data_IF_962119004618
#
_entry.id   IF_962119004618
#
_cell.length_a   1.000
_cell.length_b   1.000
_cell.length_c   1.000
_cell.angle_alpha   90.00
_cell.angle_beta   90.00
_cell.angle_gamma   90.00
#
_symmetry.space_group_name_H-M   'P 1'
#
loop_
_entity.id
_entity.type
_entity.pdbx_description
1 polymer ?
#
# COMPACT_ATOMS: atom_id res chain seq x y z
N UNK A 1 -21.41 -19.05 -13.95
CA UNK A 1 -20.67 -18.95 -13.57
C UNK A 1 -19.43 -17.81 -14.13
N UNK A 2 -19.65 -17.70 -15.68
CA UNK A 2 -19.47 -16.31 -16.11
C UNK A 2 -19.41 -15.20 -16.19
N UNK A 3 -20.78 -14.76 -15.50
CA UNK A 3 -21.72 -13.42 -15.15
C UNK A 3 -21.04 -12.65 -13.80
N UNK A 4 -20.64 -13.77 -13.05
CA UNK A 4 -19.77 -13.27 -11.66
C UNK A 4 -18.16 -12.13 -11.82
N UNK A 5 -17.80 -12.66 -13.01
CA UNK A 5 -16.14 -12.14 -13.63
C UNK A 5 -16.26 -10.83 -14.23
N UNK A 6 -17.64 -10.66 -14.53
CA UNK A 6 -17.92 -9.30 -15.58
C UNK A 6 -18.25 -8.21 -14.51
N UNK A 7 -18.41 -8.44 -13.03
CA UNK A 7 -19.03 -7.18 -11.99
C UNK A 7 -17.58 -7.20 -10.91
N UNK A 8 -16.51 -7.77 -11.01
CA UNK A 8 -15.60 -7.65 -10.34
C UNK A 8 -14.53 -6.49 -10.67
N UNK A 9 -14.04 -6.28 -11.76
CA UNK A 9 -13.31 -5.07 -12.57
C UNK A 9 -13.55 -3.84 -12.00
N UNK A 10 -14.97 -3.27 -12.42
CA UNK A 10 -14.96 -1.55 -12.12
C UNK A 10 -15.11 -1.76 -10.67
N UNK A 11 -15.84 -2.77 -9.81
CA UNK A 11 -16.07 -2.61 -8.38
C UNK A 11 -14.27 -2.75 -7.92
N UNK A 12 -13.33 -3.69 -8.35
CA UNK A 12 -11.72 -2.92 -8.63
C UNK A 12 -11.57 -2.14 -7.99
N UNK A 13 -11.43 -1.58 -9.56
CA UNK A 13 -11.03 0.00 -9.25
C UNK A 13 -11.68 0.98 -8.17
N UNK A 14 -12.88 0.46 -7.96
CA UNK A 14 -13.21 1.47 -6.83
C UNK A 14 -12.62 1.57 -5.35
N UNK A 15 -12.64 0.21 -5.39
CA UNK A 15 -11.65 -0.15 -3.79
C UNK A 15 -10.68 0.79 -4.06
N UNK A 16 -9.79 0.45 -4.93
CA UNK A 16 -8.38 0.70 -5.45
C UNK A 16 -8.69 2.08 -4.64
N UNK A 17 -9.04 3.27 -5.28
CA UNK A 17 -9.29 4.59 -5.33
C UNK A 17 -9.48 5.15 -4.26
N UNK A 18 -10.41 4.27 -3.45
CA UNK A 18 -10.25 4.91 -1.86
C UNK A 18 -9.70 3.91 -0.58
N UNK A 19 -8.59 2.88 -1.18
CA UNK A 19 -7.60 3.12 -0.34
C UNK A 19 -6.44 3.72 -0.46
N UNK A 20 -6.48 4.10 -1.79
CA UNK A 20 -5.19 4.84 -1.97
C UNK A 20 -5.36 6.55 -1.18
N UNK A 21 -6.70 6.54 -1.39
CA UNK A 21 -7.26 7.83 -0.95
C UNK A 21 -6.90 7.92 0.64
N UNK A 22 -7.71 6.82 1.38
CA UNK A 22 -7.08 7.02 2.74
C UNK A 22 -5.88 6.86 3.60
N UNK A 23 -5.30 5.78 2.60
CA UNK A 23 -3.55 5.73 3.31
C UNK A 23 -2.93 7.23 2.66
N UNK A 24 -3.19 8.00 1.80
CA UNK A 24 -2.64 9.22 1.56
C UNK A 24 -2.82 10.24 2.74
N UNK A 25 -4.43 10.30 3.05
CA UNK A 25 -4.48 10.97 4.66
C UNK A 25 -3.69 10.46 5.54
N UNK A 26 -3.24 8.98 5.45
CA UNK A 26 -2.46 8.18 6.34
C UNK A 26 -1.19 8.82 6.52
N UNK A 27 -0.84 9.07 5.41
CA UNK A 27 0.77 9.71 5.45
C UNK A 27 1.02 10.78 5.91
N UNK A 28 -0.11 12.06 5.29
CA UNK A 28 -0.25 13.38 6.12
C UNK A 28 0.07 13.64 8.02
N UNK A 29 -0.37 12.36 7.98
CA UNK A 29 -0.39 12.28 9.69
C UNK A 29 1.41 11.87 10.06
N UNK A 30 2.38 11.18 9.26
CA UNK A 30 3.27 10.76 9.54
C UNK A 30 4.21 11.70 10.45
N UNK A 31 4.72 11.09 11.18
CA UNK A 31 5.68 11.88 12.02
C UNK A 31 4.80 12.73 13.29
N UNK A 32 3.65 12.85 12.51
CA UNK A 32 3.12 14.04 13.59
C UNK A 32 2.82 13.59 15.66
N UNK A 33 2.64 14.52 16.25
CA UNK A 33 2.64 13.89 17.52
C UNK A 33 1.27 12.91 17.74
N UNK A 34 1.56 11.86 18.60
CA UNK A 34 0.35 11.35 18.97
C UNK A 34 0.44 10.04 17.71
N UNK A 35 1.08 10.08 16.78
CA UNK A 35 0.87 8.67 15.64
C UNK A 35 2.57 8.70 15.47
N UNK A 36 2.73 8.22 16.63
CA UNK A 36 4.05 7.30 16.54
C UNK A 36 3.93 5.46 16.19
N UNK A 37 2.91 5.21 16.47
CA UNK A 37 2.64 3.67 16.11
C UNK A 37 2.25 4.18 14.50
N UNK A 38 1.71 4.85 13.98
CA UNK A 38 1.35 5.10 12.20
C UNK A 38 2.26 5.23 11.62
N UNK A 39 3.57 5.62 12.01
CA UNK A 39 4.56 6.31 11.75
C UNK A 39 5.50 4.93 11.55
N UNK A 40 5.71 4.56 12.87
CA UNK A 40 6.47 2.77 12.67
C UNK A 40 5.92 1.97 11.48
N UNK A 41 4.23 2.15 11.66
CA UNK A 41 3.61 1.15 10.62
C UNK A 41 4.07 1.77 9.06
N UNK A 42 4.31 2.65 8.70
CA UNK A 42 4.47 3.47 7.29
C UNK A 42 5.98 2.80 6.94
N UNK A 43 7.04 2.69 8.19
CA UNK A 43 8.43 2.73 8.19
C UNK A 43 8.42 0.65 7.43
N UNK A 44 7.90 0.11 8.62
CA UNK A 44 7.79 -1.29 8.26
C UNK A 44 7.23 -1.62 7.41
N UNK A 45 6.14 -0.82 6.08
CA UNK A 45 5.31 -1.32 4.99
C UNK A 45 6.50 -1.09 4.03
N UNK A 46 7.57 0.38 4.34
CA UNK A 46 7.85 0.91 3.29
C UNK A 46 8.95 -0.26 3.12
N UNK A 47 9.46 -0.49 3.91
CA UNK A 47 10.75 -1.52 3.97
C UNK A 47 10.75 -3.13 3.85
N UNK A 48 9.79 -3.52 4.01
CA UNK A 48 9.31 -4.60 3.95
C UNK A 48 8.74 -4.95 2.51
N UNK A 49 7.80 -4.29 1.78
CA UNK A 49 7.28 -4.51 0.56
C UNK A 49 8.14 -3.77 -0.10
N UNK A 50 9.38 -3.00 0.09
CA UNK A 50 10.55 -2.17 -1.01
C UNK A 50 9.41 -1.08 -1.56
N UNK A 51 8.95 -0.63 -1.48
CA UNK A 51 7.96 0.57 -1.70
C UNK A 51 8.22 2.33 -1.13
N UNK A 52 7.79 3.05 -2.23
CA UNK A 52 7.85 4.38 -1.30
C UNK A 52 6.23 4.95 -1.71
N UNK A 53 5.76 5.71 -0.40
CA UNK A 53 4.38 5.94 -0.65
C UNK A 53 3.27 5.10 -0.84
N UNK A 54 1.89 5.60 -1.40
CA UNK A 54 0.90 4.75 -1.90
C UNK A 54 0.66 4.41 -3.18
N UNK A 55 1.13 5.64 -4.04
CA UNK A 55 1.07 5.13 -5.24
C UNK A 55 2.19 5.73 -6.37
N UNK A 56 2.82 6.48 -5.25
CA UNK A 56 4.62 6.63 -5.90
C UNK A 56 5.25 7.57 -4.77
N UNK A 57 6.55 7.50 -4.95
CA UNK A 57 7.49 8.61 -4.26
C UNK A 57 6.95 9.50 -3.86
N UNK A 58 6.73 10.68 -5.07
CA UNK A 58 6.47 11.85 -4.99
C UNK A 58 4.90 11.80 -3.89
N UNK A 59 4.44 11.02 -3.70
CA UNK A 59 3.36 10.94 -2.66
C UNK A 59 3.65 12.00 -1.06
N UNK A 60 5.14 11.64 -0.85
CA UNK A 60 5.58 12.12 0.18
C UNK A 60 5.96 13.56 -0.32
N UNK A 61 6.43 14.07 -1.52
CA UNK A 61 6.44 15.90 -1.45
C UNK A 61 5.69 16.28 -1.08
N UNK A 62 4.25 16.01 -1.20
CA UNK A 62 3.07 16.82 -0.50
C UNK A 62 3.01 16.74 0.68
N UNK A 63 3.58 15.79 1.53
CA UNK A 63 3.68 15.67 3.17
C UNK A 63 4.56 16.18 3.92
N UNK A 64 6.02 16.22 3.03
CA UNK A 64 7.70 17.08 3.11
C UNK A 64 7.21 18.44 3.10
N UNK A 65 6.56 18.98 2.46
CA UNK A 65 6.23 19.78 1.27
C UNK A 65 7.92 20.30 0.61
N UNK A 66 8.55 19.07 0.20
CA UNK A 66 10.05 19.40 -0.44
C UNK A 66 9.74 17.99 -0.96
N UNK A 67 11.32 18.01 -2.00
CA UNK A 67 11.26 16.64 -3.07
C UNK A 67 12.29 16.16 -2.28
N UNK A 68 11.45 14.87 -0.77
CA UNK A 68 12.32 14.32 -0.33
C UNK A 68 11.23 13.13 0.40
N UNK A 69 11.69 11.91 0.48
CA UNK A 69 11.15 10.49 1.54
C UNK A 69 11.61 10.61 2.78
N UNK A 70 11.21 10.22 3.36
CA UNK A 70 11.44 9.14 4.69
C UNK A 70 12.95 7.95 4.19
N UNK A 71 13.60 7.84 5.47
CA UNK A 71 14.81 7.22 4.89
C UNK A 71 14.53 5.94 4.68
N UNK A 72 13.38 5.04 5.15
CA UNK A 72 12.31 3.70 4.90
C UNK A 72 12.26 3.84 3.62
N UNK A 73 12.18 5.04 2.63
CA UNK A 73 12.19 4.75 1.08
C UNK A 73 13.21 4.27 0.47
N UNK A 74 14.95 4.13 0.97
CA UNK A 74 16.04 4.24 0.51
C UNK A 74 16.59 2.67 -0.07
N UNK A 75 17.00 2.69 -1.24
CA UNK A 75 17.75 0.88 -1.76
C UNK A 75 18.74 0.68 -0.66
N UNK A 76 19.29 0.89 0.33
CA UNK A 76 20.27 0.99 0.97
C UNK A 76 19.78 1.91 2.44
N UNK A 77 19.68 1.75 3.27
CA UNK A 77 19.16 2.82 4.72
C UNK A 77 20.49 3.27 4.82
N UNK A 78 20.63 4.38 4.88
CA UNK A 78 21.32 5.30 5.86
C UNK A 78 20.97 6.31 5.86
N UNK A 79 21.08 7.26 7.51
CA UNK A 79 20.45 8.41 7.76
C UNK A 79 20.07 9.46 6.68
N UNK A 80 19.61 10.15 6.64
CA UNK A 80 19.16 11.04 6.01
C UNK A 80 19.13 11.04 4.36
N UNK A 81 19.24 9.33 3.90
CA UNK A 81 19.09 9.13 2.69
C UNK A 81 17.81 9.87 1.20
N UNK A 82 16.45 10.08 2.11
CA UNK A 82 15.52 10.41 1.68
C UNK A 82 16.04 11.85 1.10
N UNK A 83 17.04 12.47 1.51
CA UNK A 83 17.53 14.28 0.88
C UNK A 83 17.97 14.44 -0.22
N UNK A 84 19.16 13.28 -0.59
CA UNK A 84 20.11 13.38 -0.91
C UNK A 84 19.89 12.85 -2.24
N UNK A 85 19.36 11.92 -2.79
CA UNK A 85 19.43 11.36 -4.30
C UNK A 85 18.33 10.67 -4.81
N UNK A 86 17.41 11.30 -5.78
CA UNK A 86 16.06 10.41 -5.97
C UNK A 86 16.16 9.22 -6.64
N UNK A 87 17.69 9.03 -7.30
CA UNK A 87 17.87 7.78 -7.98
C UNK A 87 17.99 6.28 -6.95
N UNK A 88 18.24 7.02 -5.54
CA UNK A 88 18.21 5.69 -4.51
C UNK A 88 17.11 5.65 -3.92
N UNK A 89 16.24 5.85 -3.97
CA UNK A 89 14.70 5.55 -3.45
C UNK A 89 14.04 4.72 -4.02
N UNK A 90 13.01 3.86 -3.21
CA UNK A 90 12.03 2.78 -4.31
C UNK A 90 11.18 3.22 -5.12
N UNK A 91 11.05 2.96 -6.22
CA UNK A 91 10.14 3.36 -7.34
C UNK A 91 8.52 2.25 -7.39
N UNK A 92 8.86 1.26 -6.41
CA UNK A 92 7.83 0.24 -6.77
C UNK A 92 6.48 0.71 -5.94
N UNK A 93 5.40 0.35 -6.67
CA UNK A 93 4.18 0.26 -5.97
C UNK A 93 4.12 -0.26 -4.98
N UNK A 94 3.32 -0.11 -3.97
CA UNK A 94 3.20 -0.82 -2.58
C UNK A 94 2.11 -2.16 -3.33
N UNK A 95 2.83 -3.40 -3.12
CA UNK A 95 2.18 -4.33 -3.44
C UNK A 95 0.98 -4.84 -2.59
N UNK A 96 0.52 -4.18 -1.36
CA UNK A 96 -0.80 -4.12 -0.88
C UNK A 96 -2.11 -4.55 -1.90
N UNK A 97 -2.30 -4.05 -3.11
CA UNK A 97 -3.78 -4.60 -4.13
C UNK A 97 -3.29 -5.83 -4.64
N UNK A 98 -1.94 -6.31 -4.70
CA UNK A 98 -2.29 -7.69 -4.82
C UNK A 98 -2.21 -8.77 -3.92
N UNK A 99 -1.91 -8.21 -2.56
CA UNK A 99 -2.36 -8.97 -1.24
C UNK A 99 -3.65 -8.89 -1.23
N UNK A 100 -4.42 -7.70 -1.42
CA UNK A 100 -5.81 -7.35 -1.01
C UNK A 100 -6.35 -8.60 -1.74
N UNK A 101 -5.95 -8.47 -3.05
CA UNK A 101 -6.84 -9.03 -4.33
C UNK A 101 -6.61 -10.91 -4.24
N UNK A 102 -5.47 -11.08 -3.57
CA UNK A 102 -5.28 -12.64 -3.07
C UNK A 102 -5.77 -12.76 -2.09
N UNK A 103 -5.85 -12.09 -0.92
CA UNK A 103 -6.48 -12.66 0.35
C UNK A 103 -8.16 -12.33 0.16
N UNK A 104 -8.65 -11.92 -0.68
CA UNK A 104 -10.56 -11.81 -1.06
C UNK A 104 -10.94 -12.92 -1.85
N UNK A 105 -9.93 -13.43 -3.28
CA UNK A 105 -9.86 -14.32 -4.04
C UNK A 105 -9.76 -15.80 -2.87
N UNK A 106 -8.75 -16.08 -2.47
CA UNK A 106 -8.59 -17.07 -1.10
C UNK A 106 -10.50 -17.11 -0.17
N UNK A 107 -10.48 -15.85 0.35
CA UNK A 107 -11.83 -16.18 1.25
C UNK A 107 -12.90 -16.61 0.58
N UNK A 108 -13.14 -16.13 -0.93
CA UNK A 108 -14.48 -16.01 -1.82
C UNK A 108 -14.30 -17.60 -2.26
N UNK A 109 -13.30 -18.09 -2.42
CA UNK A 109 -13.13 -18.88 -3.18
C UNK A 109 -13.22 -20.16 -1.94
N UNK A 110 -12.48 -20.00 -0.40
CA UNK A 110 -12.76 -21.08 0.25
C UNK A 110 -13.99 -21.30 1.07
N UNK A 111 -14.54 -19.69 1.07
CA UNK A 111 -16.35 -19.90 1.37
C UNK A 111 -17.10 -20.80 0.30
N UNK A 112 -16.95 -20.34 -1.08
CA UNK A 112 -17.94 -21.25 -2.18
C UNK A 112 -17.19 -22.87 -2.02
N UNK A 113 -15.85 -23.55 -1.61
CA UNK A 113 -15.39 -24.46 -1.40
C UNK A 113 -16.00 -25.20 -0.32
N UNK A 114 -15.54 -24.37 0.99
CA UNK A 114 -16.79 -24.92 2.46
C UNK A 114 -18.33 -25.11 2.21
N UNK A 115 -19.10 -23.96 1.42
CA UNK A 115 -20.24 -24.77 1.04
C UNK A 115 -20.44 -25.35 0.31
N UNK A 116 -19.25 -25.93 -0.90
CA UNK A 116 -20.11 -27.09 -1.46
C UNK A 116 -19.57 -28.39 -0.87
N UNK A 117 -18.95 -28.17 0.35
CA UNK A 117 -18.23 -29.40 1.31
C UNK A 117 -19.37 -29.81 2.17
N UNK A 118 -20.51 -28.83 2.48
CA UNK A 118 -21.50 -28.93 3.81
C UNK A 118 -22.69 -29.19 2.68
N UNK A 119 -22.76 -29.05 1.68
CA UNK A 119 -23.92 -29.31 0.73
C UNK A 119 -24.03 -30.54 0.12
N UNK A 120 -23.18 -31.71 0.64
CA UNK A 120 -22.80 -32.87 0.60
C UNK A 120 -23.39 -34.03 1.59
#
# INVERSE_FOLDING_TARGET
MWNELILFPPFLFQIDHYAQRDLKKGLQLFGTEGNVGLTNAWMIVQTDFRCCGVTNHTDWFEVYNASRVPDSCCLEYSDNCGLDNPGTWWTAVSPLKLILVLFVFLLCSGFVVLALLHSD
#
